data_IF_763166124216
#
_entry.id   IF_763166124216
#
_cell.length_a   1.000
_cell.length_b   1.000
_cell.length_c   1.000
_cell.angle_alpha   90.00
_cell.angle_beta   90.00
_cell.angle_gamma   90.00
#
_symmetry.space_group_name_H-M   'P 1'
#
loop_
_entity.id
_entity.type
_entity.pdbx_description
1 polymer ?
#
# COMPACT_ATOMS: atom_id res chain seq x y z
N UNK A 1 9.79 -16.54 -0.70
CA UNK A 1 11.29 -15.62 -0.61
C UNK A 1 10.52 -14.43 -0.88
N UNK A 2 10.94 -13.46 -0.59
CA UNK A 2 10.36 -11.83 -0.35
C UNK A 2 11.72 -10.89 -1.13
N UNK A 3 11.64 -10.29 -1.93
CA UNK A 3 11.68 -9.19 -3.33
C UNK A 3 11.67 -7.70 -2.89
N UNK A 4 12.77 -7.05 -2.59
CA UNK A 4 12.33 -5.48 -2.73
C UNK A 4 12.95 -4.88 -3.59
N UNK A 5 12.54 -4.07 -4.22
CA UNK A 5 12.82 -3.39 -5.72
C UNK A 5 13.48 -1.95 -4.85
N UNK A 6 14.24 -1.46 -5.27
CA UNK A 6 14.88 -0.03 -4.71
C UNK A 6 15.58 0.37 -5.21
N UNK A 7 15.43 2.54 -5.43
CA UNK A 7 16.13 2.87 -6.43
C UNK A 7 16.46 4.00 -5.17
N UNK A 8 18.33 4.39 -4.96
CA UNK A 8 18.40 5.53 -4.53
C UNK A 8 19.05 6.46 -5.30
N UNK A 9 19.09 7.80 -5.21
CA UNK A 9 19.53 8.93 -5.59
C UNK A 9 20.19 10.12 -5.53
N UNK A 10 21.12 11.11 -5.81
CA UNK A 10 21.60 11.99 -4.37
C UNK A 10 21.36 13.29 -5.04
N UNK A 11 20.88 13.46 -6.97
CA UNK A 11 20.19 14.35 -7.25
C UNK A 11 19.58 15.29 -7.51
N UNK A 12 18.17 14.89 -5.89
CA UNK A 12 17.35 15.33 -5.40
C UNK A 12 16.26 15.75 -6.43
N UNK A 13 15.14 16.29 -6.61
CA UNK A 13 14.01 16.76 -7.08
C UNK A 13 13.87 16.16 -8.67
N UNK A 14 15.40 16.39 -8.98
CA UNK A 14 15.36 16.86 -10.31
C UNK A 14 15.32 15.45 -11.01
N UNK A 15 15.48 14.53 -10.49
CA UNK A 15 15.56 13.27 -11.05
C UNK A 15 14.72 12.08 -10.51
N UNK A 16 13.92 12.44 -9.52
CA UNK A 16 13.14 11.66 -8.94
C UNK A 16 11.93 10.91 -9.76
N UNK A 17 12.00 11.90 -10.96
CA UNK A 17 10.56 11.53 -11.59
C UNK A 17 11.12 10.15 -12.46
N UNK A 18 12.55 10.37 -13.11
CA UNK A 18 13.28 9.14 -13.65
C UNK A 18 13.03 7.99 -12.61
N UNK A 19 13.63 8.58 -11.35
CA UNK A 19 13.90 6.61 -10.74
C UNK A 19 12.36 6.12 -10.30
N UNK A 20 11.20 7.16 -9.93
CA UNK A 20 9.97 6.80 -9.69
C UNK A 20 9.33 5.86 -10.79
N UNK A 21 9.99 6.71 -12.21
CA UNK A 21 9.10 5.92 -13.63
C UNK A 21 9.89 4.24 -13.62
N UNK A 22 11.01 4.21 -13.39
CA UNK A 22 12.26 3.50 -13.31
C UNK A 22 11.58 1.92 -12.61
N UNK A 23 11.13 2.10 -11.24
CA UNK A 23 10.73 1.33 -10.16
C UNK A 23 9.48 0.49 -10.84
N UNK A 24 8.41 1.55 -10.61
CA UNK A 24 7.20 1.44 -11.54
C UNK A 24 7.44 0.55 -12.41
N UNK A 25 7.72 0.70 -13.58
CA UNK A 25 8.31 0.23 -14.90
C UNK A 25 8.56 -1.40 -14.27
N UNK A 26 9.90 -1.61 -13.88
CA UNK A 26 10.30 -2.81 -13.26
C UNK A 26 9.16 -3.27 -12.52
N UNK A 27 8.66 -3.19 -11.56
CA UNK A 27 7.50 -3.56 -10.40
C UNK A 27 6.56 -4.50 -11.58
N UNK A 28 6.35 -3.25 -12.96
CA UNK A 28 4.95 -3.87 -13.39
C UNK A 28 5.78 -5.21 -14.59
N UNK A 29 6.97 -5.01 -14.80
CA UNK A 29 7.08 -6.22 -15.66
C UNK A 29 7.74 -7.45 -14.67
N UNK A 30 7.15 -7.50 -13.34
CA UNK A 30 7.58 -8.58 -12.78
C UNK A 30 6.62 -8.93 -12.46
N UNK A 31 5.38 -8.23 -12.81
CA UNK A 31 3.44 -8.97 -12.82
C UNK A 31 3.64 -10.39 -12.40
N UNK A 32 4.01 -11.07 -13.79
CA UNK A 32 3.59 -12.82 -14.29
C UNK A 32 4.47 -13.58 -13.03
N UNK A 33 5.57 -13.09 -12.27
CA UNK A 33 6.74 -14.01 -12.09
C UNK A 33 6.29 -13.89 -10.18
N UNK A 34 5.32 -13.25 -9.85
CA UNK A 34 5.29 -12.30 -8.36
C UNK A 34 4.21 -13.32 -8.06
N UNK A 35 3.62 -13.27 -6.46
CA UNK A 35 2.32 -13.62 -6.14
C UNK A 35 1.28 -13.10 -6.83
N UNK A 36 0.08 -13.60 -7.09
CA UNK A 36 -1.15 -12.96 -7.63
C UNK A 36 -2.25 -13.25 -6.27
N UNK A 37 -3.16 -12.55 -7.01
CA UNK A 37 -4.42 -13.24 -6.41
C UNK A 37 -4.45 -12.84 -4.64
N UNK A 38 -3.89 -11.93 -4.27
CA UNK A 38 -3.40 -10.97 -4.36
C UNK A 38 -2.21 -10.96 -4.29
N UNK A 39 -1.62 -10.17 -5.09
CA UNK A 39 -0.22 -9.56 -5.86
C UNK A 39 0.28 -9.35 -3.84
N UNK A 40 0.91 -9.69 -3.40
CA UNK A 40 1.23 -9.29 -1.73
C UNK A 40 2.35 -8.65 -1.61
N UNK A 41 2.03 -7.85 -1.00
CA UNK A 41 2.83 -6.34 -0.10
C UNK A 41 3.36 -6.45 1.00
N UNK A 42 4.08 -6.03 1.35
CA UNK A 42 5.07 -5.89 3.05
C UNK A 42 4.41 -4.10 3.46
N UNK A 43 4.27 -4.53 4.56
CA UNK A 43 3.67 -2.52 5.28
C UNK A 43 4.32 -1.92 5.70
N UNK A 44 5.62 -2.80 6.18
CA UNK A 44 6.50 -1.71 6.51
C UNK A 44 7.76 -1.07 4.83
N UNK A 45 7.31 -1.41 3.83
CA UNK A 45 7.73 -0.56 2.89
C UNK A 45 6.46 -0.23 2.37
N UNK A 46 5.67 0.88 2.91
CA UNK A 46 4.55 1.39 2.32
C UNK A 46 4.67 1.68 1.20
N UNK A 47 3.75 1.63 -0.23
CA UNK A 47 3.69 2.04 -1.09
C UNK A 47 2.32 2.29 -1.21
N UNK A 48 2.27 3.89 -1.93
CA UNK A 48 1.24 4.68 -1.86
C UNK A 48 0.86 4.41 -3.19
N UNK A 49 1.48 3.46 -4.76
CA UNK A 49 0.89 3.51 -5.30
C UNK A 49 0.33 2.31 -5.54
N UNK A 50 0.20 1.34 -4.60
CA UNK A 50 -0.83 -0.17 -4.58
C UNK A 50 -2.88 0.61 -4.04
N UNK A 51 -2.69 2.06 -3.47
CA UNK A 51 -3.84 2.74 -3.30
C UNK A 51 -3.63 3.68 -2.15
N UNK A 52 -4.76 4.40 -2.13
CA UNK A 52 -5.11 5.33 -0.88
C UNK A 52 -6.54 5.60 -0.13
N UNK A 53 -6.20 5.94 0.80
CA UNK A 53 -7.80 6.53 1.78
C UNK A 53 -7.78 7.86 1.07
N UNK A 54 -9.28 8.26 1.51
CA UNK A 54 -9.15 10.00 0.09
C UNK A 54 -9.50 10.46 1.62
N UNK A 55 -8.73 11.69 1.34
CA UNK A 55 -8.52 12.65 3.05
C UNK A 55 -9.46 13.92 2.75
N UNK A 56 -10.34 13.66 4.26
CA UNK A 56 -11.42 14.03 4.45
C UNK A 56 -12.93 13.50 4.19
N UNK A 57 -12.74 12.13 3.75
CA UNK A 57 -13.89 11.70 3.45
C UNK A 57 -13.66 10.39 5.00
N UNK A 58 -14.76 9.99 5.35
CA UNK A 58 -14.53 8.42 5.93
C UNK A 58 -13.80 7.36 5.08
N UNK A 59 -13.20 6.59 6.08
CA UNK A 59 -12.10 5.74 5.20
C UNK A 59 -13.01 4.78 4.63
N UNK A 60 -13.29 4.18 3.18
CA UNK A 60 -14.08 2.86 2.75
C UNK A 60 -13.53 1.69 2.27
N UNK A 61 -14.42 1.26 3.32
CA UNK A 61 -13.82 -0.52 3.85
C UNK A 61 -13.60 -1.11 1.76
N UNK A 62 -14.50 -1.11 1.33
CA UNK A 62 -14.26 -0.70 -0.25
C UNK A 62 -13.26 -0.55 -1.11
N UNK A 63 -12.45 1.04 -0.78
CA UNK A 63 -11.40 1.19 -1.32
C UNK A 63 -9.98 0.56 -0.74
N UNK A 64 -10.42 0.49 0.79
CA UNK A 64 -8.90 0.18 1.51
C UNK A 64 -9.08 -1.76 1.79
N UNK A 65 -9.64 -2.63 1.02
CA UNK A 65 -9.88 -3.44 1.00
C UNK A 65 -9.24 -3.89 -0.47
N UNK A 66 -8.68 -3.05 -1.30
CA UNK A 66 -7.60 -2.86 -2.26
C UNK A 66 -6.35 -2.80 -2.49
N UNK A 67 -6.13 -2.44 -1.52
CA UNK A 67 -4.61 -2.31 -0.91
C UNK A 67 -4.45 -3.01 0.29
N UNK A 68 -5.43 -3.00 1.02
CA UNK A 68 -5.64 -3.91 2.22
C UNK A 68 -4.85 -5.23 2.73
N UNK A 69 -6.27 -5.99 1.52
CA UNK A 69 -5.86 -7.36 1.21
C UNK A 69 -4.54 -7.73 0.67
N UNK A 70 -3.69 -6.67 0.07
CA UNK A 70 -2.22 -7.08 -0.50
C UNK A 70 -1.11 -7.01 0.63
N UNK A 71 -1.22 -6.25 1.70
CA UNK A 71 -0.45 -6.21 2.90
C UNK A 71 -0.69 -7.37 4.25
N UNK A 72 -2.10 -7.37 4.00
CA UNK A 72 -2.28 -8.12 5.00
C UNK A 72 -3.46 -9.63 5.15
N UNK A 73 -3.73 -9.66 3.21
CA UNK A 73 -4.11 -10.94 2.58
C UNK A 73 -6.02 -11.07 3.68
N UNK A 74 -6.20 -12.40 4.54
CA UNK A 74 -7.38 -12.60 4.62
C UNK A 74 -7.28 -12.21 6.16
N UNK A 75 -6.44 -11.73 6.87
CA UNK A 75 -6.32 -10.56 8.06
C UNK A 75 -6.90 -9.32 8.07
N UNK A 76 -7.52 -8.53 6.83
CA UNK A 76 -7.53 -7.35 6.86
C UNK A 76 -9.20 -7.52 7.47
N UNK A 77 -9.69 -8.04 7.22
CA UNK A 77 -10.86 -8.15 7.71
C UNK A 77 -11.17 -8.21 9.30
N UNK A 78 -10.61 -8.76 9.70
CA UNK A 78 -10.23 -8.86 11.24
C UNK A 78 -9.38 -7.52 12.02
N UNK A 79 -8.79 -7.12 11.37
CA UNK A 79 -8.00 -5.76 11.41
C UNK A 79 -9.32 -4.71 11.55
N UNK A 80 -9.93 -4.67 10.40
CA UNK A 80 -10.97 -3.71 10.67
C UNK A 80 -12.18 -3.58 11.83
N UNK A 81 -12.45 -5.26 12.07
CA UNK A 81 -13.13 -4.94 13.09
C UNK A 81 -12.58 -4.46 14.51
N UNK A 82 -11.55 -5.17 14.80
CA UNK A 82 -10.37 -4.45 15.60
C UNK A 82 -10.86 -2.81 16.12
N UNK A 83 -9.84 -2.00 14.30
CA UNK A 83 -10.52 -0.87 14.25
C UNK A 83 -11.50 -0.04 14.53
N UNK A 84 -12.35 -0.49 14.09
CA UNK A 84 -13.96 -0.17 14.23
C UNK A 84 -14.07 -0.51 15.79
N UNK A 85 -13.66 -1.51 16.82
CA UNK A 85 -14.16 -1.25 18.04
C UNK A 85 -13.58 -0.43 19.08
N UNK A 86 -11.80 -0.31 19.12
CA UNK A 86 -10.93 0.64 19.48
C UNK A 86 -10.81 1.67 19.35
N UNK A 87 -10.98 2.43 18.04
CA UNK A 87 -10.75 3.66 17.37
C UNK A 87 -12.07 4.02 16.15
N UNK A 88 -13.38 3.90 16.71
CA UNK A 88 -14.41 4.48 15.94
C UNK A 88 -14.77 5.68 15.36
N UNK A 89 -14.06 6.52 15.64
CA UNK A 89 -14.12 7.60 15.47
C UNK A 89 -12.60 8.21 14.09
N UNK A 90 -11.98 6.98 14.51
CA UNK A 90 -10.71 7.06 13.37
C UNK A 90 -9.82 8.10 13.54
N UNK A 91 -9.57 8.12 14.48
CA UNK A 91 -8.42 9.55 14.95
C UNK A 91 -7.05 8.99 14.47
N UNK A 92 -7.16 7.40 14.79
CA UNK A 92 -5.30 7.31 14.25
C UNK A 92 -5.85 6.78 12.99
N UNK A 93 -5.38 7.89 12.07
CA UNK A 93 -5.00 7.92 10.72
C UNK A 93 -3.93 8.13 9.64
N UNK A 94 -3.86 7.67 8.78
CA UNK A 94 -3.12 8.29 7.27
C UNK A 94 -3.63 7.63 6.58
N UNK A 95 -3.02 7.73 5.12
CA UNK A 95 -3.17 7.77 3.54
C UNK A 95 -3.18 6.49 3.44
N UNK A 96 -3.08 5.49 4.36
CA UNK A 96 -3.20 4.08 4.26
C UNK A 96 -3.47 3.25 5.78
N UNK A 97 -4.45 3.74 6.34
CA UNK A 97 -4.31 3.31 7.74
C UNK A 97 -5.63 2.11 7.26
N UNK A 98 -5.65 1.50 8.43
CA UNK A 98 -6.56 0.50 8.59
C UNK A 98 -8.22 1.77 8.90
N UNK A 99 -9.20 0.88 8.24
CA UNK A 99 -10.49 2.19 7.80
C UNK A 99 -11.68 1.70 9.28
#
# INVERSE_FOLDING_TARGET
YMIQYLTGWQDGKAIEAKHIKWIRSMYKFMEPYVSKDPRTSYDNYRDLDLGMNEKGKRSCFKQASSWGCKYFKENFNRLVQIKSKVDPGNFFWHEQSIP
#
